data_IF_076228648783
#
_entry.id   IF_076228648783
#
_cell.length_a   1.000
_cell.length_b   1.000
_cell.length_c   1.000
_cell.angle_alpha   90.00
_cell.angle_beta   90.00
_cell.angle_gamma   90.00
#
_symmetry.space_group_name_H-M   'P 1'
#
loop_
_entity.id
_entity.type
_entity.pdbx_description
1 polymer ?
#
# COMPACT_ATOMS: atom_id res chain seq x y z
N UNK A 1 -2.35 6.27 -21.06
CA UNK A 1 -1.40 4.89 -21.42
C UNK A 1 -0.61 4.43 -20.14
N UNK A 2 -1.28 5.05 -19.42
CA UNK A 2 -0.39 4.16 -17.39
C UNK A 2 -0.99 2.53 -17.88
N UNK A 3 -1.54 2.00 -18.02
CA UNK A 3 -1.80 0.67 -17.81
C UNK A 3 -0.38 -0.03 -18.41
N UNK A 4 -0.29 -0.18 -19.78
CA UNK A 4 0.69 -0.76 -20.51
C UNK A 4 1.73 -0.90 -18.95
N UNK A 5 2.56 0.31 -18.71
CA UNK A 5 3.45 0.63 -18.08
C UNK A 5 3.41 -0.19 -16.24
N UNK A 6 2.14 -0.13 -15.53
CA UNK A 6 1.64 -0.65 -14.31
C UNK A 6 1.47 -1.91 -14.65
N UNK A 7 1.05 -2.76 -15.81
CA UNK A 7 0.65 -3.57 -16.11
C UNK A 7 2.41 -4.59 -16.22
N UNK A 8 3.59 -4.02 -17.15
CA UNK A 8 4.77 -4.41 -16.60
C UNK A 8 5.34 -4.67 -15.56
N UNK A 9 5.07 -3.40 -14.45
CA UNK A 9 5.94 -3.39 -14.01
C UNK A 9 5.34 -4.04 -12.37
N UNK A 10 4.55 -5.03 -12.95
CA UNK A 10 3.99 -6.22 -12.14
C UNK A 10 5.23 -7.58 -12.53
N UNK A 11 5.03 -7.60 -13.85
CA UNK A 11 6.43 -8.11 -14.23
C UNK A 11 7.60 -8.48 -14.10
N UNK A 12 7.97 -7.03 -14.23
CA UNK A 12 9.28 -6.40 -13.82
C UNK A 12 9.83 -6.75 -12.13
N UNK A 13 9.01 -6.62 -11.66
CA UNK A 13 8.83 -6.95 -10.07
C UNK A 13 9.12 -8.81 -10.22
N UNK A 14 8.70 -9.34 -10.50
CA UNK A 14 8.80 -11.06 -10.14
C UNK A 14 10.72 -11.33 -11.62
N UNK A 15 10.92 -10.62 -11.83
CA UNK A 15 12.44 -10.62 -12.62
C UNK A 15 12.07 -10.57 -14.20
N UNK A 16 11.21 -10.67 -14.56
CA UNK A 16 10.68 -10.63 -16.13
C UNK A 16 11.07 -9.04 -16.86
N UNK A 17 11.98 -9.44 -17.80
CA UNK A 17 12.61 -8.38 -18.77
C UNK A 17 11.71 -8.98 -19.81
N UNK A 18 11.36 -8.11 -20.72
CA UNK A 18 11.01 -7.95 -22.06
C UNK A 18 11.79 -6.40 -22.69
N UNK A 19 12.71 -6.72 -23.81
CA UNK A 19 13.37 -5.90 -24.41
C UNK A 19 12.51 -4.98 -25.27
N UNK A 20 11.83 -5.21 -25.91
CA UNK A 20 10.68 -5.11 -26.93
C UNK A 20 10.23 -3.94 -26.19
N UNK A 21 9.62 -4.15 -25.29
CA UNK A 21 8.40 -3.61 -24.31
C UNK A 21 9.26 -2.59 -23.35
N UNK A 22 10.50 -2.39 -23.01
CA UNK A 22 11.24 -2.02 -22.34
C UNK A 22 11.58 -0.41 -23.01
N UNK A 23 11.41 -0.95 -24.11
CA UNK A 23 12.08 0.21 -25.82
C UNK A 23 10.72 0.91 -25.72
N UNK A 24 9.65 0.31 -26.06
CA UNK A 24 8.41 0.76 -26.22
C UNK A 24 8.12 1.43 -25.65
N UNK A 25 8.29 1.39 -24.12
CA UNK A 25 8.25 1.92 -22.73
C UNK A 25 8.76 3.09 -22.13
N UNK A 26 9.92 3.16 -22.72
CA UNK A 26 10.85 4.24 -22.80
C UNK A 26 10.32 5.40 -23.91
N UNK A 27 10.41 4.86 -24.73
CA UNK A 27 9.62 5.75 -25.87
C UNK A 27 8.46 6.78 -25.41
N UNK A 28 6.85 5.54 -24.71
CA UNK A 28 6.03 6.17 -24.98
C UNK A 28 5.92 6.82 -23.46
N UNK A 29 7.02 6.83 -21.91
CA UNK A 29 7.37 8.13 -21.10
C UNK A 29 7.70 8.82 -21.33
N UNK A 30 8.55 9.12 -22.69
CA UNK A 30 9.43 10.35 -23.44
C UNK A 30 8.43 11.13 -23.75
N UNK A 31 6.97 10.82 -24.10
CA UNK A 31 6.14 11.29 -24.94
C UNK A 31 5.98 12.30 -23.88
N UNK A 32 5.68 13.63 -24.75
CA UNK A 32 4.84 15.35 -24.06
C UNK A 32 3.68 15.16 -23.84
N UNK A 33 2.46 14.26 -24.15
CA UNK A 33 1.57 13.64 -24.37
C UNK A 33 1.17 13.15 -22.65
N UNK A 34 1.97 11.77 -22.53
CA UNK A 34 2.39 10.96 -21.15
C UNK A 34 2.58 11.98 -20.07
N UNK A 35 3.97 12.72 -20.18
CA UNK A 35 3.94 13.93 -19.58
C UNK A 35 3.68 15.06 -18.64
N UNK A 36 2.75 14.92 -19.60
CA UNK A 36 1.39 16.62 -18.77
C UNK A 36 0.03 15.87 -18.91
N UNK A 37 -0.35 14.60 -18.66
CA UNK A 37 -1.71 13.84 -18.20
C UNK A 37 -1.94 14.95 -17.16
N UNK A 38 -2.78 15.18 -16.86
CA UNK A 38 -3.84 15.55 -16.06
C UNK A 38 -3.90 14.24 -14.81
N UNK A 39 -2.93 13.92 -13.65
CA UNK A 39 -3.48 13.09 -13.02
C UNK A 39 -3.74 13.56 -11.31
N UNK A 40 -4.87 13.11 -10.35
CA UNK A 40 -4.61 13.15 -9.00
C UNK A 40 -3.84 12.40 -8.32
N UNK A 41 -2.89 13.52 -7.46
CA UNK A 41 -1.71 13.37 -7.04
C UNK A 41 -1.03 11.85 -6.38
N UNK A 42 -1.81 11.00 -6.05
CA UNK A 42 -1.69 9.69 -5.54
C UNK A 42 -1.86 8.86 -6.75
N UNK A 43 -2.62 8.90 -8.60
CA UNK A 43 -2.07 8.67 -9.04
C UNK A 43 -0.89 8.90 -9.90
N UNK A 44 -0.71 10.19 -9.86
CA UNK A 44 1.13 10.73 -10.50
C UNK A 44 2.35 9.59 -9.21
N UNK A 45 1.99 9.41 -8.34
CA UNK A 45 2.84 8.47 -7.89
C UNK A 45 2.66 6.56 -7.46
N UNK A 46 1.25 6.27 -8.60
CA UNK A 46 1.25 5.49 -9.10
C UNK A 46 2.17 5.06 -9.92
N UNK A 47 2.11 5.99 -10.96
CA UNK A 47 3.18 5.96 -13.00
C UNK A 47 4.56 5.80 -12.40
N UNK A 48 4.78 6.81 -11.19
CA UNK A 48 6.26 6.96 -10.55
C UNK A 48 6.88 5.79 -10.35
N UNK A 49 5.99 5.10 -9.35
CA UNK A 49 6.41 3.82 -8.81
C UNK A 49 6.70 3.08 -9.53
N UNK A 50 5.72 3.09 -10.88
CA UNK A 50 6.15 1.68 -11.79
C UNK A 50 6.83 2.18 -12.49
N UNK A 51 7.31 3.60 -13.29
CA UNK A 51 8.61 3.74 -13.50
C UNK A 51 9.72 3.03 -12.90
N UNK A 52 9.90 3.55 -12.09
CA UNK A 52 10.67 3.05 -10.97
C UNK A 52 11.15 1.10 -10.85
N UNK A 53 10.15 0.63 -10.75
CA UNK A 53 9.73 -0.56 -10.48
C UNK A 53 10.44 -1.62 -11.93
N UNK A 54 10.04 -0.69 -12.97
CA UNK A 54 10.00 -1.05 -14.71
C UNK A 54 11.92 -0.48 -14.89
N UNK A 55 12.56 0.08 -14.17
CA UNK A 55 14.21 -0.01 -14.62
C UNK A 55 13.98 1.24 -15.49
N UNK A 56 12.86 2.31 -15.22
CA UNK A 56 13.09 3.15 -16.49
C UNK A 56 13.21 4.73 -15.99
N UNK A 57 13.50 4.80 -14.29
CA UNK A 57 13.78 6.20 -14.20
C UNK A 57 14.73 7.15 -15.19
N UNK A 58 14.46 8.67 -15.23
CA UNK A 58 15.15 9.26 -16.52
C UNK A 58 14.31 9.29 -17.13
N UNK A 59 13.13 8.36 -17.62
CA UNK A 59 12.63 8.52 -18.66
C UNK A 59 10.80 8.48 -18.30
N UNK A 60 10.72 10.37 -18.45
CA UNK A 60 9.46 10.37 -18.25
C UNK A 60 9.39 11.33 -17.06
N UNK A 61 7.62 11.71 -16.65
CA UNK A 61 7.66 12.54 -15.26
C UNK A 61 8.33 11.85 -14.08
N UNK A 62 9.09 11.14 -14.07
CA UNK A 62 9.80 11.07 -12.44
C UNK A 62 10.06 12.49 -11.77
N UNK A 63 9.39 12.63 -11.21
CA UNK A 63 9.31 14.01 -10.49
C UNK A 63 10.26 13.72 -9.03
N UNK A 64 10.32 14.88 -8.59
CA UNK A 64 10.84 14.23 -7.32
C UNK A 64 9.72 13.47 -6.41
N UNK A 65 10.23 12.60 -5.93
CA UNK A 65 9.67 11.36 -4.96
C UNK A 65 9.15 12.25 -3.89
N UNK A 66 9.50 12.90 -3.14
CA UNK A 66 9.62 14.29 -2.12
C UNK A 66 8.32 15.26 -2.41
N UNK A 67 8.55 15.39 -4.00
CA UNK A 67 7.28 16.38 -4.58
C UNK A 67 5.98 15.92 -4.39
N UNK A 68 6.17 14.42 -5.41
CA UNK A 68 5.01 14.11 -5.37
C UNK A 68 3.95 13.49 -4.39
N UNK A 69 4.88 13.11 -3.34
CA UNK A 69 4.55 13.00 -1.94
C UNK A 69 3.63 14.22 -1.31
N UNK A 70 4.61 15.38 -1.49
CA UNK A 70 3.77 16.41 -0.67
C UNK A 70 2.46 16.74 -1.74
N UNK A 71 2.62 16.75 -3.11
CA UNK A 71 1.07 17.07 -3.76
C UNK A 71 0.20 17.07 -3.37
N UNK A 72 0.32 15.22 -2.84
CA UNK A 72 -1.17 14.52 -2.04
C UNK A 72 -1.80 15.41 -0.72
N UNK A 73 -2.79 14.58 -0.13
CA UNK A 73 -3.87 15.15 0.68
C UNK A 73 -3.08 15.04 2.03
N UNK A 74 -2.51 13.49 1.94
CA UNK A 74 -1.48 13.40 3.27
C UNK A 74 0.02 14.23 3.75
N UNK A 75 0.13 14.03 2.13
CA UNK A 75 1.55 14.87 1.90
C UNK A 75 1.31 16.28 3.04
N UNK A 76 0.39 16.87 3.40
CA UNK A 76 0.10 18.27 3.28
C UNK A 76 -0.43 17.94 5.12
N UNK A 77 -0.56 16.31 5.78
CA UNK A 77 -1.23 16.52 7.20
C UNK A 77 -2.24 17.19 7.78
N UNK A 78 -3.61 17.42 6.71
CA UNK A 78 -4.34 17.89 6.91
C UNK A 78 -5.76 18.04 8.03
N UNK A 79 -6.36 18.61 8.30
CA UNK A 79 -7.05 18.15 9.52
C UNK A 79 -8.08 16.67 9.26
N UNK A 80 -7.47 15.88 10.00
CA UNK A 80 -7.88 14.37 10.12
C UNK A 80 -9.19 14.19 9.90
N UNK A 81 -10.10 14.98 10.72
CA UNK A 81 -11.52 14.82 11.35
C UNK A 81 -12.34 15.18 9.64
N UNK A 82 -12.12 15.17 8.60
CA UNK A 82 -12.34 16.06 7.65
C UNK A 82 -12.27 14.48 6.70
N UNK A 83 -11.83 13.63 7.04
CA UNK A 83 -11.77 12.60 5.45
C UNK A 83 -13.08 12.03 5.58
N UNK A 84 -13.04 12.05 4.12
CA UNK A 84 -13.88 11.32 3.47
C UNK A 84 -14.03 10.20 2.61
N UNK A 85 -14.21 9.13 2.02
CA UNK A 85 -14.14 7.87 1.76
C UNK A 85 -13.12 8.00 0.93
N UNK A 86 -13.44 8.75 -0.71
CA UNK A 86 -12.67 8.93 -1.01
C UNK A 86 -10.83 9.80 -0.91
N UNK A 87 -11.36 10.88 -0.34
CA UNK A 87 -9.82 11.44 0.76
C UNK A 87 -9.57 9.96 0.93
N UNK A 88 -9.84 8.82 2.00
CA UNK A 88 -9.03 7.90 2.72
C UNK A 88 -8.76 6.55 1.43
N UNK A 89 -9.30 6.47 0.11
CA UNK A 89 -8.58 5.79 -0.64
C UNK A 89 -7.56 6.03 -1.05
N UNK A 90 -7.74 7.45 -1.58
CA UNK A 90 -6.52 8.55 -1.76
C UNK A 90 -5.43 8.54 -0.77
N UNK A 91 -5.56 8.36 0.14
CA UNK A 91 -4.41 7.99 1.03
C UNK A 91 -3.94 7.13 1.54
N UNK A 92 -4.63 6.06 1.38
CA UNK A 92 -4.36 4.35 1.67
C UNK A 92 -2.93 4.28 -0.14
N UNK A 93 -3.88 4.45 -1.07
CA UNK A 93 -2.66 4.38 -2.21
C UNK A 93 -1.43 5.32 -2.29
N UNK A 94 -1.93 6.95 -1.48
CA UNK A 94 -0.65 7.24 -1.29
C UNK A 94 0.37 6.73 -0.79
N UNK A 95 0.00 6.24 0.42
CA UNK A 95 0.97 5.41 0.96
C UNK A 95 1.90 3.84 0.35
N UNK A 96 0.70 3.55 -0.21
CA UNK A 96 1.22 2.27 -1.46
C UNK A 96 2.14 2.49 -1.97
N UNK A 97 2.16 3.84 -2.50
CA UNK A 97 3.20 4.04 -3.79
C UNK A 97 4.31 4.72 -3.27
N UNK A 98 4.22 5.51 -2.07
CA UNK A 98 5.34 6.32 -1.45
C UNK A 98 6.27 4.61 -0.76
N UNK A 99 5.57 3.72 0.04
CA UNK A 99 6.41 3.11 0.45
C UNK A 99 6.85 1.45 -0.41
N UNK A 100 5.96 1.82 -1.89
CA UNK A 100 6.54 0.03 -2.65
C UNK A 100 5.54 -0.92 -1.73
N UNK A 101 4.20 -0.61 -1.18
CA UNK A 101 3.67 -1.56 -0.58
C UNK A 101 5.00 -1.97 1.02
N UNK A 102 5.20 -0.91 1.94
CA UNK A 102 6.39 -1.05 2.80
C UNK A 102 7.75 -1.92 2.53
N UNK A 103 7.96 -2.09 1.09
CA UNK A 103 9.35 -2.46 0.69
C UNK A 103 10.32 -1.07 1.26
N UNK A 104 9.69 -0.15 0.89
CA UNK A 104 10.53 1.06 0.93
C UNK A 104 9.94 1.94 2.06
N UNK A 105 9.89 1.62 3.27
CA UNK A 105 9.84 2.35 4.45
C UNK A 105 10.08 3.72 4.62
N UNK A 106 11.34 3.76 4.48
CA UNK A 106 12.33 5.29 4.92
C UNK A 106 11.77 6.14 3.53
N UNK A 107 11.62 6.06 2.26
CA UNK A 107 11.15 7.07 1.54
C UNK A 107 9.47 7.51 1.75
N UNK A 108 8.88 7.25 3.39
CA UNK A 108 8.13 8.24 3.79
C UNK A 108 8.41 9.16 4.63
N UNK A 109 8.41 10.26 4.13
CA UNK A 109 8.26 11.61 5.15
C UNK A 109 8.04 11.11 7.18
N UNK A 110 9.00 11.20 8.13
CA UNK A 110 8.47 11.17 9.00
C UNK A 110 7.37 12.06 9.62
N UNK A 111 7.30 13.28 9.52
CA UNK A 111 5.94 13.47 9.97
C UNK A 111 4.88 13.05 9.17
N UNK A 112 4.80 12.45 8.19
CA UNK A 112 3.59 11.69 7.36
C UNK A 112 3.27 10.33 8.07
N UNK A 113 4.41 10.04 8.83
CA UNK A 113 4.53 8.47 9.80
C UNK A 113 3.56 9.13 11.33
N UNK A 114 4.52 9.80 11.74
CA UNK A 114 3.49 10.27 12.86
C UNK A 114 2.33 10.62 12.38
N UNK A 115 1.83 11.22 11.36
CA UNK A 115 0.37 11.53 11.54
C UNK A 115 -0.66 10.25 11.09
N UNK A 116 0.09 9.37 10.29
CA UNK A 116 -0.47 7.97 10.31
C UNK A 116 -0.66 7.33 11.44
N UNK A 117 0.28 7.29 12.35
CA UNK A 117 0.92 6.72 13.94
C UNK A 117 -0.60 7.16 14.37
N UNK A 118 -1.10 9.05 14.76
CA UNK A 118 -1.51 8.89 15.46
C UNK A 118 -3.25 9.09 15.15
N UNK A 119 -3.58 8.90 13.97
CA UNK A 119 -4.87 8.85 12.73
C UNK A 119 -5.33 7.24 12.66
N UNK A 120 -4.69 6.62 12.23
CA UNK A 120 -4.88 5.22 11.12
C UNK A 120 -5.62 4.59 12.18
N UNK A 121 -5.87 4.43 13.32
CA UNK A 121 -6.30 3.66 14.46
C UNK A 121 -8.22 4.26 14.22
N UNK A 122 -8.17 5.54 14.86
CA UNK A 122 -9.38 6.16 14.92
C UNK A 122 -9.97 6.16 13.39
N UNK A 123 -9.62 6.12 12.07
CA UNK A 123 -10.31 6.03 10.80
C UNK A 123 -10.59 4.46 10.92
N UNK A 124 -9.47 2.93 11.01
CA UNK A 124 -10.01 1.91 10.82
C UNK A 124 -11.39 1.54 12.10
N UNK A 125 -11.51 2.40 12.77
CA UNK A 125 -12.47 2.24 14.08
C UNK A 125 -13.86 2.87 13.32
N UNK A 126 -13.45 3.87 12.52
CA UNK A 126 -14.89 4.69 12.03
C UNK A 126 -14.95 4.11 10.63
N UNK A 127 -14.20 3.28 10.00
CA UNK A 127 -14.69 2.46 8.97
C UNK A 127 -15.24 0.96 8.66
N UNK A 128 -14.82 0.36 10.00
CA UNK A 128 -15.64 -0.58 11.00
C UNK A 128 -16.88 -0.54 11.07
N UNK A 129 -16.81 0.82 11.76
CA UNK A 129 -18.65 1.13 12.53
C UNK A 129 -19.25 1.50 11.89
N UNK A 130 -18.94 1.97 10.07
CA UNK A 130 -19.41 2.15 8.94
C UNK A 130 -20.01 1.20 8.03
N UNK A 131 -19.30 0.23 8.60
CA UNK A 131 -19.17 -1.66 7.68
C UNK A 131 -18.47 -1.04 6.49
N UNK A 132 -17.50 -0.41 6.02
CA UNK A 132 -16.83 -0.06 4.85
C UNK A 132 -15.84 -1.11 4.81
N UNK A 133 -15.62 -2.41 4.97
CA UNK A 133 -14.67 -3.37 5.19
C UNK A 133 -13.37 -3.16 4.50
N UNK A 134 -13.50 -2.97 2.85
CA UNK A 134 -12.66 -2.93 1.52
C UNK A 134 -11.38 -1.62 2.34
N UNK A 135 -12.43 -0.51 2.64
CA UNK A 135 -10.99 0.79 3.30
C UNK A 135 -10.56 0.67 4.51
N UNK A 136 -11.27 -0.19 5.47
CA UNK A 136 -10.53 -0.42 6.49
C UNK A 136 -9.42 -1.66 6.44
N UNK A 137 -9.83 -2.58 5.19
CA UNK A 137 -8.62 -3.53 4.93
C UNK A 137 -7.63 -3.06 4.28
N UNK A 138 -7.79 -1.99 3.73
CA UNK A 138 -6.87 -0.86 2.68
C UNK A 138 -5.67 -0.26 3.59
N UNK A 139 -6.75 0.47 4.98
CA UNK A 139 -5.51 1.03 6.01
C UNK A 139 -5.29 0.05 6.72
N UNK A 140 -5.03 -1.51 6.64
CA UNK A 140 -4.63 -2.35 7.54
C UNK A 140 -3.28 -2.45 6.92
N UNK A 141 -3.60 -3.00 5.21
CA UNK A 141 -1.65 -2.72 4.44
C UNK A 141 -1.09 -1.48 4.79
N UNK A 142 -1.90 0.15 5.24
CA UNK A 142 -1.21 0.75 5.35
C UNK A 142 -0.30 0.83 6.65
N UNK A 143 -1.36 0.10 7.68
CA UNK A 143 -0.37 0.06 9.26
C UNK A 143 0.87 -1.23 8.42
N UNK A 144 0.49 -2.02 8.20
CA UNK A 144 1.91 -2.30 7.54
C UNK A 144 3.63 -1.47 6.48
N UNK A 145 3.14 -0.55 6.32
CA UNK A 145 3.82 0.09 5.48
C UNK A 145 4.78 1.29 5.52
N UNK A 146 4.83 1.79 7.20
CA UNK A 146 5.56 2.42 7.64
C UNK A 146 6.76 1.93 8.61
N UNK A 147 7.70 2.58 8.89
CA UNK A 147 9.29 2.38 9.86
C UNK A 147 8.84 1.17 10.66
N UNK A 148 7.50 2.00 11.98
CA UNK A 148 6.81 1.06 13.19
C UNK A 148 5.73 0.81 12.43
N UNK A 149 5.04 -0.03 12.24
CA UNK A 149 4.06 -0.73 11.74
C UNK A 149 3.06 -1.09 12.84
N UNK A 150 2.36 -0.95 12.76
CA UNK A 150 0.79 -0.55 13.77
C UNK A 150 -0.46 -1.90 13.29
N UNK A 151 0.03 -3.45 14.20
CA UNK A 151 -0.95 -4.12 13.72
C UNK A 151 -1.32 -4.50 15.55
N UNK A 152 -2.68 -3.90 15.16
CA UNK A 152 -3.68 -4.19 16.37
C UNK A 152 -4.51 -5.59 16.31
N UNK A 153 -4.38 -6.48 16.98
CA UNK A 153 -4.88 -8.24 17.19
C UNK A 153 -6.65 -7.94 16.68
N UNK A 154 -7.15 -7.14 17.55
CA UNK A 154 -8.74 -6.69 17.06
C UNK A 154 -9.25 -6.23 15.95
N UNK A 155 -8.37 -5.35 15.58
CA UNK A 155 -8.90 -5.13 13.92
C UNK A 155 -8.92 -6.41 13.31
N UNK A 156 -7.90 -7.24 13.34
CA UNK A 156 -7.68 -8.83 12.75
C UNK A 156 -8.39 -9.85 12.93
N UNK A 157 -9.30 -10.07 14.13
CA UNK A 157 -9.92 -10.60 14.57
C UNK A 157 -11.57 -9.94 14.08
N UNK A 158 -11.49 -8.98 13.90
CA UNK A 158 -13.11 -8.03 13.22
C UNK A 158 -12.61 -8.66 11.78
N UNK A 159 -11.39 -8.10 11.09
CA UNK A 159 -11.50 -8.50 9.51
C UNK A 159 -11.72 -10.31 8.82
N UNK A 160 -11.39 -10.75 10.16
CA UNK A 160 -11.57 -12.77 10.54
C UNK A 160 -12.91 -13.20 10.40
N UNK A 161 -13.51 -12.46 10.94
CA UNK A 161 -14.87 -11.83 12.06
C UNK A 161 -16.17 -12.37 10.69
N UNK A 162 -15.60 -11.10 9.44
CA UNK A 162 -16.37 -10.48 8.37
C UNK A 162 -15.97 -11.37 6.96
N UNK A 163 -15.17 -12.14 7.20
CA UNK A 163 -14.92 -13.26 6.28
C UNK A 163 -16.04 -14.32 6.18
N UNK A 164 -16.68 -15.15 5.00
CA UNK A 164 -17.52 -15.81 4.31
C UNK A 164 -16.51 -17.31 4.35
N UNK A 165 -17.60 -18.18 4.41
CA UNK A 165 -16.46 -19.60 4.54
C UNK A 165 -16.20 -19.67 2.83
N UNK A 166 -16.65 -19.09 1.70
CA UNK A 166 -15.48 -19.43 0.74
C UNK A 166 -14.71 -18.33 0.82
N UNK A 167 -14.11 -17.80 1.53
CA UNK A 167 -12.58 -16.53 1.89
C UNK A 167 -13.12 -15.60 1.15
N UNK A 168 -13.99 -15.03 0.63
CA UNK A 168 -14.37 -13.80 0.21
C UNK A 168 -14.75 -12.97 1.99
N UNK A 169 -15.01 -11.59 1.52
CA UNK A 169 -15.35 -10.59 2.73
C UNK A 169 -15.87 -9.63 1.88
N UNK A 170 -17.04 -8.66 2.66
CA UNK A 170 -17.92 -8.13 2.23
C UNK A 170 -17.08 -6.70 1.50
N UNK A 171 -17.53 -5.90 0.77
CA UNK A 171 -16.85 -4.54 0.50
C UNK A 171 -17.38 -3.42 1.37
N UNK A 172 -18.77 -3.86 1.66
CA UNK A 172 -19.16 -2.86 2.51
C UNK A 172 -20.50 -3.48 3.13
N UNK A 173 -21.72 -2.94 3.94
CA UNK A 173 -22.87 -3.65 4.22
C UNK A 173 -24.24 -3.49 3.13
N UNK A 174 -23.45 -3.00 1.93
CA UNK A 174 -24.96 -3.68 0.88
C UNK A 174 -25.26 -5.02 0.73
N UNK A 175 -26.09 -4.73 0.27
CA UNK A 175 -26.58 -7.10 -0.14
C UNK A 175 -25.49 -7.51 -1.14
N UNK A 176 -25.37 -8.44 -0.96
CA UNK A 176 -24.86 -9.16 -1.90
C UNK A 176 -25.30 -9.63 -2.98
N UNK A 177 -25.38 -9.58 -4.14
CA UNK A 177 -26.11 -10.55 -5.07
C UNK A 177 -26.34 -12.02 -4.78
N UNK A 178 -27.56 -12.76 -5.14
CA UNK A 178 -27.70 -13.81 -5.36
C UNK A 178 -27.12 -14.80 -6.51
N UNK A 179 -26.53 -13.75 -7.44
CA UNK A 179 -25.63 -14.45 -8.48
C UNK A 179 -24.21 -14.33 -8.42
N UNK A 180 -24.04 -15.36 -8.54
CA UNK A 180 -22.06 -15.72 -8.34
C UNK A 180 -21.73 -15.03 -8.46
N UNK A 181 -21.53 -14.58 -10.25
CA UNK A 181 -20.65 -13.87 -10.98
C UNK A 181 -20.55 -12.20 -10.18
N UNK A 182 -21.97 -11.97 -9.95
CA UNK A 182 -22.06 -10.28 -9.21
C UNK A 182 -21.34 -10.63 -8.31
N UNK A 183 -21.56 -11.59 -7.25
CA UNK A 183 -21.33 -11.53 -5.78
C UNK A 183 -19.85 -12.00 -5.97
N UNK A 184 -19.24 -12.22 -6.77
CA UNK A 184 -17.26 -12.61 -6.61
C UNK A 184 -17.62 -11.20 -7.08
N UNK A 185 -17.49 -10.37 -8.22
CA UNK A 185 -17.36 -9.10 -8.89
C UNK A 185 -17.42 -7.77 -7.73
N UNK A 186 -18.42 -7.68 -6.64
CA UNK A 186 -18.58 -7.24 -5.75
C UNK A 186 -17.96 -7.09 -4.42
N UNK A 187 -17.17 -8.78 -4.19
CA UNK A 187 -16.03 -9.10 -2.98
C UNK A 187 -14.77 -9.14 -2.96
N UNK A 188 -14.61 -9.38 -4.60
CA UNK A 188 -13.10 -9.81 -4.68
C UNK A 188 -11.88 -8.81 -4.38
N UNK A 189 -12.41 -7.95 -4.53
CA UNK A 189 -11.25 -7.30 -3.88
C UNK A 189 -11.15 -6.74 -2.85
N UNK A 190 -11.76 -6.98 -1.87
CA UNK A 190 -12.10 -6.81 -0.47
C UNK A 190 -11.09 -8.11 -0.22
N UNK A 191 -11.25 -9.32 -0.46
CA UNK A 191 -10.52 -10.40 -0.31
C UNK A 191 -9.18 -10.66 -0.78
N UNK A 192 -8.79 -9.62 -1.40
CA UNK A 192 -7.24 -9.42 -2.38
C UNK A 192 -6.47 -8.35 -1.27
N UNK A 193 -7.34 -7.68 -1.11
CA UNK A 193 -6.99 -6.42 0.24
C UNK A 193 -6.45 -7.27 1.37
N UNK A 194 -7.62 -8.25 2.27
CA UNK A 194 -7.11 -8.74 3.05
C UNK A 194 -6.08 -9.42 2.87
N UNK A 195 -5.79 -10.54 1.72
CA UNK A 195 -4.85 -10.90 1.46
C UNK A 195 -3.51 -10.42 1.59
N UNK A 196 -3.40 -9.33 0.68
CA UNK A 196 -2.12 -8.24 0.97
C UNK A 196 -2.21 -8.06 2.28
N UNK A 197 -2.96 -7.62 2.99
CA UNK A 197 -3.16 -6.99 4.31
C UNK A 197 -1.86 -7.81 5.25
N UNK A 198 -2.67 -9.36 5.48
CA UNK A 198 -2.07 -10.52 6.02
C UNK A 198 -0.57 -11.17 5.35
N UNK A 199 -0.88 -10.96 4.66
CA UNK A 199 0.75 -10.92 3.87
C UNK A 199 1.84 -10.05 4.62
N UNK A 200 1.54 -8.82 4.10
CA UNK A 200 3.07 -7.59 4.58
C UNK A 200 2.70 -7.62 6.01
N UNK A 201 1.64 -8.20 6.98
CA UNK A 201 1.96 -7.70 8.54
C UNK A 201 2.77 -8.99 8.55
N UNK A 202 2.27 -10.55 8.03
CA UNK A 202 3.11 -11.23 8.41
C UNK A 202 4.92 -11.25 7.84
N UNK A 203 4.72 -10.44 6.87
CA UNK A 203 6.10 -10.17 6.55
C UNK A 203 7.08 -9.44 7.34
N UNK A 204 6.13 -8.39 8.16
CA UNK A 204 6.99 -7.40 8.89
C UNK A 204 7.26 -8.08 10.21
N UNK A 205 6.39 -8.75 10.69
CA UNK A 205 6.55 -9.34 12.15
C UNK A 205 7.62 -10.49 11.69
N UNK A 206 7.65 -11.13 11.08
CA UNK A 206 8.94 -12.31 10.36
C UNK A 206 10.62 -11.64 10.55
N UNK A 207 10.47 -10.35 9.45
CA UNK A 207 11.57 -9.54 9.59
C UNK A 207 12.19 -8.76 10.75
N UNK A 208 11.05 -8.46 11.94
CA UNK A 208 11.29 -7.82 12.79
C UNK A 208 12.04 -9.17 13.59
N UNK A 209 11.74 -10.21 14.13
CA UNK A 209 12.03 -11.30 14.53
C UNK A 209 13.49 -11.83 14.30
N UNK A 210 13.92 -11.19 13.46
CA UNK A 210 15.18 -11.24 12.78
C UNK A 210 16.56 -10.81 13.46
N UNK A 211 15.91 -9.55 14.17
CA UNK A 211 16.89 -8.88 14.82
C UNK A 211 17.58 -9.25 16.77
N UNK A 212 16.76 -9.76 17.43
CA UNK A 212 16.57 -9.59 18.38
C UNK A 212 17.00 -11.56 18.90
N UNK A 213 18.15 -11.87 18.60
CA UNK A 213 18.78 -13.11 19.06
C UNK A 213 20.60 -13.40 19.22
N UNK A 214 21.09 -12.69 19.54
CA UNK A 214 22.67 -13.35 19.58
C UNK A 214 22.38 -13.59 21.53
N UNK A 215 23.00 -14.69 22.09
CA UNK A 215 23.03 -14.82 23.07
C UNK A 215 24.54 -14.30 23.51
N UNK A 216 24.30 -13.36 24.40
CA UNK A 216 25.89 -12.57 25.53
C UNK A 216 26.11 -14.07 25.62
N UNK A 217 27.77 -14.50 24.86
CA UNK A 217 28.56 -15.25 26.05
C UNK A 217 29.20 -14.98 27.10
N UNK A 218 28.36 -14.93 28.04
CA UNK A 218 28.98 -14.42 29.60
C UNK A 218 30.67 -15.26 29.53
N UNK A 219 31.74 -14.53 29.22
CA UNK A 219 32.71 -14.74 29.36
C UNK A 219 33.62 -14.70 30.45
N UNK A 220 33.01 -15.23 31.72
CA UNK A 220 33.56 -15.00 32.84
C UNK A 220 35.58 -16.32 33.01
N UNK A 221 36.44 -15.31 33.03
CA UNK A 221 37.69 -16.32 32.87
C UNK A 221 37.95 -16.54 34.30
N UNK A 222 37.60 -18.03 34.71
CA UNK A 222 38.08 -18.97 35.02
C UNK A 222 39.89 -18.92 35.53
N UNK A 223 40.49 -18.56 36.74
CA UNK A 223 41.76 -18.50 36.39
C UNK A 223 42.14 -18.67 38.21
N UNK A 224 43.32 -19.31 39.24
CA UNK A 224 43.98 -20.16 38.22
C UNK A 224 44.21 -21.75 37.95
#
# INVERSE_FOLDING_TARGET
MTDSLETYAHLARCGYRHEPMQQLLRHVTGLRSVRNVEHHPNRALAVANAVRVAGLEGTGRAGDREELIRATWLGNTPEPWLIDWMTGYSMTHTVFHATDRGRRPEDLPDDIGDYLAAWLPAWIDIWAEVGEWDLMGEEMIVCSCPKEPYLDPGTWELMAGIQHEDGLAPRDTSAVSDDPDDGFADQQHTAVVAAIAGTLALSRTLDGGSGGGSPEADGTPARP
#
